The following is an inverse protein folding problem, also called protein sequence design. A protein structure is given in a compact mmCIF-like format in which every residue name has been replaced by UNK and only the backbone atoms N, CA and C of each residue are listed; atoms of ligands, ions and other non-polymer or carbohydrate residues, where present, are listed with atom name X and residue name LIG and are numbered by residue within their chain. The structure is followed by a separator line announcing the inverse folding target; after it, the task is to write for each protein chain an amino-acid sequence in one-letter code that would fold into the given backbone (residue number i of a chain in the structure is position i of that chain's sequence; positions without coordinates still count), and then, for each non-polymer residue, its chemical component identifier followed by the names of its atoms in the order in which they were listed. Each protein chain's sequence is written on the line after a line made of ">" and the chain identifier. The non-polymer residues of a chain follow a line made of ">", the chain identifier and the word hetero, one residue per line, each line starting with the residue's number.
data_IF_634064120439
#
_entry.id   IF_634064120439
#
_cell.length_a   1.000
_cell.length_b   1.000
_cell.length_c   1.000
_cell.angle_alpha   90.00
_cell.angle_beta   90.00
_cell.angle_gamma   90.00
#
_symmetry.space_group_name_H-M   'P 1'
#
loop_
_entity.id
_entity.type
_entity.pdbx_description
1 polymer ?
#
# COMPACT_ATOMS: atom_id res chain seq x y z
N UNK A 1 -9.28 39.71 -28.17
CA UNK A 1 -10.24 39.60 -27.32
C UNK A 1 -10.14 37.62 -26.93
N UNK A 2 -9.57 37.73 -25.82
CA UNK A 2 -9.98 36.18 -25.63
C UNK A 2 -11.75 35.32 -26.18
N UNK A 3 -11.61 34.39 -26.69
CA UNK A 3 -12.90 33.68 -27.19
C UNK A 3 -13.50 33.17 -25.26
N UNK A 4 -14.40 33.00 -25.53
CA UNK A 4 -15.04 32.26 -23.73
C UNK A 4 -15.34 31.29 -23.50
N UNK A 5 -15.45 30.46 -24.47
CA UNK A 5 -14.77 29.24 -25.02
C UNK A 5 -13.92 28.43 -24.39
N UNK A 6 -13.23 28.91 -24.85
CA UNK A 6 -11.24 28.63 -24.50
C UNK A 6 -11.37 28.62 -22.91
N UNK A 7 -11.65 30.14 -22.29
CA UNK A 7 -11.12 30.22 -20.82
C UNK A 7 -12.07 29.35 -20.36
N UNK A 8 -13.81 28.79 -20.79
CA UNK A 8 -14.59 27.62 -19.66
C UNK A 8 -13.37 26.38 -20.09
N UNK A 9 -12.61 25.90 -21.02
CA UNK A 9 -11.70 24.90 -21.70
C UNK A 9 -10.73 25.17 -20.59
N UNK A 10 -9.86 25.97 -20.22
CA UNK A 10 -9.14 26.24 -19.60
C UNK A 10 -9.45 26.30 -18.11
N UNK A 11 -10.15 26.45 -17.88
CA UNK A 11 -11.39 25.98 -16.58
C UNK A 11 -11.32 24.83 -15.91
N UNK A 12 -11.47 23.89 -17.03
CA UNK A 12 -11.65 22.94 -16.99
C UNK A 12 -10.52 21.55 -17.05
N UNK A 13 -9.56 22.10 -17.34
CA UNK A 13 -8.06 21.59 -17.50
C UNK A 13 -7.19 21.23 -16.25
N UNK A 14 -7.03 19.84 -16.17
CA UNK A 14 -6.64 19.28 -14.80
C UNK A 14 -5.03 20.54 -14.82
N UNK A 15 -4.55 20.41 -15.70
CA UNK A 15 -2.94 21.00 -15.79
C UNK A 15 -3.30 22.74 -15.70
N UNK A 16 -4.38 23.40 -15.93
CA UNK A 16 -4.54 25.04 -15.83
C UNK A 16 -5.07 25.51 -14.45
N UNK A 17 -6.07 24.57 -14.25
CA UNK A 17 -7.20 24.48 -12.93
C UNK A 17 -6.48 24.20 -11.61
N UNK A 18 -6.31 24.65 -10.96
CA UNK A 18 -5.87 24.47 -9.61
C UNK A 18 -7.02 23.50 -8.44
N UNK A 19 -8.50 23.79 -8.89
CA UNK A 19 -9.53 22.81 -8.17
C UNK A 19 -9.80 21.98 -8.86
N UNK A 20 -9.37 21.75 -10.41
CA UNK A 20 -9.43 20.45 -11.23
C UNK A 20 -8.41 19.71 -10.48
N UNK A 21 -7.04 20.43 -10.06
CA UNK A 21 -5.99 18.86 -10.14
C UNK A 21 -6.17 18.92 -8.55
N UNK A 22 -6.26 19.81 -7.42
CA UNK A 22 -6.56 19.28 -6.36
C UNK A 22 -7.66 17.88 -6.22
N UNK A 23 -8.63 18.38 -7.03
CA UNK A 23 -9.83 16.74 -7.00
C UNK A 23 -9.46 15.69 -7.71
N UNK A 24 -8.63 15.82 -8.69
CA UNK A 24 -7.51 14.62 -9.41
C UNK A 24 -6.73 14.01 -8.42
N UNK A 25 -5.78 14.67 -7.67
CA UNK A 25 -4.97 14.33 -6.86
C UNK A 25 -5.62 13.54 -5.49
N UNK A 26 -6.41 13.88 -5.24
CA UNK A 26 -7.33 13.43 -4.01
C UNK A 26 -7.85 12.13 -4.67
N UNK A 27 -7.99 11.59 -5.66
CA UNK A 27 -8.37 10.36 -6.05
C UNK A 27 -7.48 9.31 -6.19
N UNK A 28 -6.22 9.86 -6.69
CA UNK A 28 -5.07 9.46 -6.80
C UNK A 28 -4.28 8.92 -5.24
N UNK A 29 -4.73 10.00 -4.40
CA UNK A 29 -4.08 9.68 -3.35
C UNK A 29 -5.38 8.56 -2.36
N UNK A 30 -6.33 8.88 -2.75
CA UNK A 30 -7.60 8.11 -1.88
C UNK A 30 -7.14 6.63 -2.33
N UNK A 31 -6.70 6.24 -3.91
CA UNK A 31 -6.57 4.98 -4.92
C UNK A 31 -4.95 4.37 -4.37
N UNK A 32 -4.25 5.13 -3.98
CA UNK A 32 -2.89 4.73 -3.74
C UNK A 32 -2.95 4.14 -2.31
N UNK A 33 -3.90 5.33 -1.20
CA UNK A 33 -4.35 4.77 0.17
C UNK A 33 -4.39 3.28 0.34
N UNK A 34 -5.61 2.76 -0.63
CA UNK A 34 -6.21 1.89 -0.41
C UNK A 34 -5.50 0.39 -1.01
N UNK A 35 -4.77 0.67 -2.00
CA UNK A 35 -3.72 0.18 -2.54
C UNK A 35 -2.59 -0.50 -1.61
N UNK A 36 -1.91 0.56 -1.13
CA UNK A 36 -1.00 0.40 0.03
C UNK A 36 -1.61 -0.46 1.26
N UNK A 37 -2.72 -0.38 2.07
CA UNK A 37 -3.02 -1.04 2.77
C UNK A 37 -3.76 -2.52 2.25
N UNK A 38 -4.36 -2.52 1.22
CA UNK A 38 -4.23 -4.13 0.68
C UNK A 38 -3.17 -4.79 0.30
N UNK A 39 -2.39 -4.42 -0.18
CA UNK A 39 -0.85 -5.09 -0.54
C UNK A 39 -0.07 -5.38 0.88
N UNK A 40 -0.24 -4.16 1.90
CA UNK A 40 0.80 -4.51 3.27
C UNK A 40 -0.25 -5.50 4.26
N UNK A 41 -1.36 -5.40 3.94
CA UNK A 41 -2.37 -6.98 4.67
C UNK A 41 -1.87 -7.83 3.84
N UNK A 42 -2.15 -8.11 2.77
CA UNK A 42 -1.47 -9.17 2.10
C UNK A 42 -0.47 -9.63 2.09
N UNK A 43 0.86 -8.88 2.18
CA UNK A 43 2.23 -9.22 2.59
C UNK A 43 2.24 -9.80 3.44
N UNK A 44 1.74 -9.01 5.33
CA UNK A 44 1.49 -10.12 6.06
C UNK A 44 0.96 -11.07 6.17
N UNK A 45 -0.07 -11.48 5.39
CA UNK A 45 -0.60 -13.06 5.48
C UNK A 45 0.15 -13.93 4.65
N UNK A 46 0.94 -13.39 3.71
CA UNK A 46 2.26 -14.26 2.79
C UNK A 46 3.44 -14.56 3.61
N UNK A 47 3.77 -13.95 4.17
CA UNK A 47 4.56 -13.99 5.14
C UNK A 47 4.37 -14.05 6.74
N UNK A 48 3.11 -14.46 7.17
CA UNK A 48 3.00 -15.46 8.02
C UNK A 48 3.55 -16.32 8.71
N UNK A 49 3.85 -16.70 10.28
CA UNK A 49 4.50 -18.00 10.51
C UNK A 49 3.69 -19.20 10.22
N UNK A 50 4.13 -19.83 9.34
CA UNK A 50 3.79 -21.25 8.65
C UNK A 50 3.45 -22.11 9.77
N UNK A 51 4.23 -22.26 10.95
CA UNK A 51 4.27 -23.32 12.08
C UNK A 51 5.27 -23.60 11.96
N UNK A 52 5.68 -24.91 13.64
CA UNK A 52 6.81 -25.32 13.48
C UNK A 52 7.80 -26.21 12.53
N UNK A 53 8.79 -25.81 12.01
CA UNK A 53 9.40 -26.89 11.02
C UNK A 53 9.50 -27.97 11.56
N UNK A 54 9.68 -29.22 10.67
CA UNK A 54 10.00 -30.10 11.22
C UNK A 54 11.84 -30.07 11.05
N UNK A 55 12.29 -29.50 12.05
CA UNK A 55 13.54 -29.20 11.85
C UNK A 55 13.93 -29.79 13.53
N UNK A 56 15.49 -31.00 13.17
CA UNK A 56 16.17 -31.82 14.89
C UNK A 56 16.36 -30.93 15.40
N UNK A 57 15.68 -30.65 16.07
CA UNK A 57 15.93 -29.60 17.58
C UNK A 57 17.75 -29.96 18.00
N UNK A 58 18.48 -29.63 18.31
CA UNK A 58 19.41 -30.04 19.14
C UNK A 58 19.36 -30.22 20.39
N UNK A 59 19.61 -31.04 21.20
CA UNK A 59 19.20 -31.66 22.30
C UNK A 59 19.85 -30.56 24.01
N UNK A 60 20.67 -30.19 23.46
CA UNK A 60 21.23 -29.17 24.32
C UNK A 60 20.09 -27.68 24.33
N UNK A 61 19.33 -27.28 23.66
CA UNK A 61 18.31 -26.52 23.66
C UNK A 61 16.94 -26.66 24.23
N UNK A 62 16.82 -28.41 24.27
CA UNK A 62 15.89 -29.04 25.29
C UNK A 62 15.95 -27.95 26.64
N UNK A 63 14.87 -27.65 27.16
CA UNK A 63 14.50 -26.96 28.70
C UNK A 63 15.11 -27.86 29.27
N UNK A 64 14.44 -29.42 28.84
CA UNK A 64 14.68 -30.41 30.37
C UNK A 64 16.08 -30.96 29.51
N UNK A 65 16.88 -31.39 30.62
CA UNK A 65 18.17 -31.50 30.62
C UNK A 65 18.27 -33.69 30.15
N UNK A 66 18.75 -33.66 28.69
CA UNK A 66 18.91 -35.28 28.90
C UNK A 66 19.84 -35.78 29.53
N UNK A 67 20.09 -36.88 30.48
CA UNK A 67 21.19 -37.38 31.12
C UNK A 67 21.70 -38.75 30.31
N UNK A 68 22.85 -38.96 29.70
CA UNK A 68 23.48 -40.43 29.50
C UNK A 68 23.63 -41.52 30.02
#
# INVERSE_FOLDING_TARGET
>A
MADESTIRHEMKDVTSSWVSTSRFLFYLMVAASISFTVAMCYALWVHRYKGKPNIEVPSNTLYNPVYK
#
